data_IF_514333276945
#
_entry.id   IF_514333276945
#
_cell.length_a   1.000
_cell.length_b   1.000
_cell.length_c   1.000
_cell.angle_alpha   90.00
_cell.angle_beta   90.00
_cell.angle_gamma   90.00
#
_symmetry.space_group_name_H-M   'P 1'
#
loop_
_entity.id
_entity.type
_entity.pdbx_description
1 polymer ?
#
# COMPACT_ATOMS: atom_id res chain seq x y z
N UNK A 1 14.03 2.87 -10.11
CA UNK A 1 13.14 3.27 -10.50
C UNK A 1 12.46 4.16 -11.03
N UNK A 2 12.59 5.02 -11.84
CA UNK A 2 12.40 6.30 -12.66
C UNK A 2 11.21 7.54 -12.30
N UNK A 3 10.30 6.62 -12.38
CA UNK A 3 8.85 7.17 -11.77
C UNK A 3 9.07 7.82 -10.36
N UNK A 4 9.77 7.13 -9.26
CA UNK A 4 10.34 7.47 -7.95
C UNK A 4 10.94 8.82 -7.97
N UNK A 5 11.73 8.68 -8.97
CA UNK A 5 12.86 10.17 -9.15
C UNK A 5 11.93 11.14 -9.51
N UNK A 6 11.08 11.16 -10.15
CA UNK A 6 10.37 12.25 -11.42
C UNK A 6 9.42 12.54 -10.20
N UNK A 7 8.48 11.82 -9.18
CA UNK A 7 7.62 12.54 -8.62
C UNK A 7 8.83 13.24 -6.79
N UNK A 8 9.32 12.79 -6.77
CA UNK A 8 10.70 13.69 -5.96
C UNK A 8 11.08 15.04 -6.64
N UNK A 9 11.61 14.94 -8.05
CA UNK A 9 11.42 15.96 -8.39
C UNK A 9 10.73 17.22 -9.08
N UNK A 10 9.80 16.66 -9.10
CA UNK A 10 8.36 17.12 -9.26
C UNK A 10 7.99 17.51 -7.96
N UNK A 11 7.75 17.22 -6.86
CA UNK A 11 7.52 18.12 -5.69
C UNK A 11 8.68 18.85 -5.23
N UNK A 12 9.85 18.67 -5.05
CA UNK A 12 10.99 20.00 -5.36
C UNK A 12 10.56 20.88 -6.26
N UNK A 13 10.24 20.87 -7.53
CA UNK A 13 9.68 22.01 -8.42
C UNK A 13 8.72 22.88 -7.94
N UNK A 14 7.78 22.09 -7.25
CA UNK A 14 6.18 22.26 -6.60
C UNK A 14 6.54 23.65 -5.54
N UNK A 15 7.85 22.77 -4.66
CA UNK A 15 8.10 23.63 -3.45
C UNK A 15 8.86 24.85 -3.77
N UNK A 16 9.92 24.78 -4.80
CA UNK A 16 10.43 26.09 -4.73
C UNK A 16 9.51 26.92 -6.04
N UNK A 17 8.66 26.51 -6.76
CA UNK A 17 7.92 27.48 -7.37
C UNK A 17 6.99 27.92 -6.45
N UNK A 18 6.29 27.08 -4.96
CA UNK A 18 5.87 27.78 -3.91
C UNK A 18 6.70 28.68 -3.28
N UNK A 19 7.59 28.84 -2.82
CA UNK A 19 8.54 29.81 -2.18
C UNK A 19 8.95 30.96 -3.51
N UNK A 20 8.83 30.82 -4.46
CA UNK A 20 8.76 32.12 -5.64
C UNK A 20 7.96 32.76 -5.16
N UNK A 21 6.69 32.00 -5.13
CA UNK A 21 5.35 32.88 -5.64
C UNK A 21 5.02 33.69 -3.91
N UNK A 22 5.62 33.37 -3.12
CA UNK A 22 6.02 33.21 -1.68
C UNK A 22 6.74 35.08 -1.56
N UNK A 23 7.60 34.76 -2.58
CA UNK A 23 9.08 36.07 -2.57
C UNK A 23 8.03 36.64 -4.04
N UNK A 24 7.03 38.08 -3.55
CA UNK A 24 7.41 39.16 -4.54
C UNK A 24 8.35 39.14 -5.68
N UNK A 25 8.51 39.01 -6.51
CA UNK A 25 9.47 38.61 -7.51
C UNK A 25 9.28 40.28 -7.88
N UNK A 26 10.41 41.06 -7.66
CA UNK A 26 10.47 42.66 -7.70
C UNK A 26 11.77 42.77 -8.67
N UNK A 27 11.68 42.70 -9.98
CA UNK A 27 12.44 43.65 -10.92
C UNK A 27 12.80 45.12 -10.87
N UNK A 28 14.26 45.62 -10.63
CA UNK A 28 14.27 47.50 -10.82
C UNK A 28 14.46 47.32 -12.26
N UNK A 29 13.92 48.33 -12.96
CA UNK A 29 14.02 48.99 -13.99
C UNK A 29 14.64 50.46 -13.64
N UNK A 30 16.28 50.61 -14.23
CA UNK A 30 16.40 51.71 -13.61
C UNK A 30 16.30 52.55 -15.29
N UNK A 31 15.93 53.66 -15.64
CA UNK A 31 15.57 54.52 -16.68
C UNK A 31 17.28 55.38 -16.95
N UNK A 32 18.27 55.13 -17.86
CA UNK A 32 19.33 56.31 -17.96
C UNK A 32 18.52 57.39 -18.36
N UNK A 33 19.06 58.89 -18.02
CA UNK A 33 18.70 59.81 -17.85
C UNK A 33 19.12 60.40 -19.15
N UNK A 34 18.54 60.49 -20.31
CA UNK A 34 18.87 60.63 -21.88
C UNK A 34 18.29 62.09 -21.73
N UNK A 35 19.55 63.12 -21.45
CA UNK A 35 20.01 64.63 -20.95
C UNK A 35 21.35 64.70 -22.05
N UNK A 36 20.82 66.09 -23.15
CA UNK A 36 22.06 66.66 -23.94
C UNK A 36 22.56 67.60 -23.03
N UNK A 37 23.38 66.99 -22.00
CA UNK A 37 24.56 68.11 -21.21
C UNK A 37 25.14 67.55 -20.73
N UNK A 38 26.11 67.57 -20.65
CA UNK A 38 27.74 67.60 -19.77
C UNK A 38 27.91 66.03 -19.86
N UNK A 39 29.49 65.56 -19.99
CA UNK A 39 29.75 64.59 -19.80
C UNK A 39 30.05 64.07 -18.55
N UNK A 40 28.56 62.73 -18.34
CA UNK A 40 29.13 61.83 -17.21
C UNK A 40 29.77 60.82 -17.45
N UNK A 41 30.38 60.68 -16.16
CA UNK A 41 31.38 59.72 -15.54
C UNK A 41 30.68 58.62 -15.84
N UNK A 42 31.06 57.61 -16.65
CA UNK A 42 30.44 56.26 -17.04
C UNK A 42 30.62 55.50 -15.70
N UNK A 43 30.10 55.24 -14.14
CA UNK A 43 31.01 54.69 -13.33
C UNK A 43 30.92 53.44 -13.97
N UNK A 44 32.00 52.90 -13.96
CA UNK A 44 32.39 51.34 -14.54
C UNK A 44 31.94 50.39 -13.57
N UNK A 45 31.44 50.80 -12.34
CA UNK A 45 31.14 50.05 -11.39
C UNK A 45 29.54 49.61 -10.89
N UNK A 46 29.02 49.79 -12.27
CA UNK A 46 27.58 48.91 -11.91
C UNK A 46 27.69 47.50 -12.37
N UNK A 47 28.37 46.62 -11.24
CA UNK A 47 28.02 45.68 -11.20
C UNK A 47 26.19 44.95 -10.72
N UNK A 48 25.73 44.56 -11.57
CA UNK A 48 24.83 43.90 -11.23
C UNK A 48 24.87 43.16 -10.04
N UNK A 49 24.44 43.85 -8.62
CA UNK A 49 24.59 43.10 -7.71
C UNK A 49 23.38 42.17 -7.25
N UNK A 50 23.80 40.89 -7.37
CA UNK A 50 22.55 40.03 -7.48
C UNK A 50 22.17 40.09 -6.35
N UNK A 51 20.72 40.60 -5.74
CA UNK A 51 20.66 41.02 -4.79
C UNK A 51 19.31 39.92 -4.24
N UNK A 52 19.59 39.02 -3.33
CA UNK A 52 18.61 37.95 -2.75
C UNK A 52 16.77 39.02 -2.15
N UNK A 53 16.22 38.23 -2.89
CA UNK A 53 14.55 38.55 -2.46
C UNK A 53 14.10 37.79 -1.87
N UNK A 54 13.71 37.86 -0.13
CA UNK A 54 13.60 37.31 0.74
C UNK A 54 11.84 37.58 0.47
N UNK A 55 10.77 36.72 1.20
CA UNK A 55 9.35 36.62 1.20
C UNK A 55 9.20 37.99 2.05
N UNK A 56 8.25 38.98 2.05
CA UNK A 56 8.03 39.84 2.85
C UNK A 56 8.94 40.82 2.69
N UNK A 57 10.00 41.37 1.95
CA UNK A 57 11.14 42.01 1.93
C UNK A 57 9.75 43.81 1.53
N UNK A 58 10.56 44.72 1.71
CA UNK A 58 10.41 45.71 1.89
C UNK A 58 11.32 46.44 1.41
N UNK A 59 11.26 47.39 -0.16
CA UNK A 59 12.63 47.38 -0.63
C UNK A 59 12.31 49.18 -1.01
N UNK A 60 12.62 50.27 -0.98
CA UNK A 60 12.40 51.67 -1.48
C UNK A 60 13.73 51.80 -2.91
N UNK A 61 12.53 52.36 -3.59
CA UNK A 61 13.08 52.70 -5.22
C UNK A 61 13.56 54.28 -4.89
N UNK A 62 14.79 54.65 -5.77
CA UNK A 62 15.51 55.37 -6.29
C UNK A 62 14.73 56.51 -7.21
N UNK A 63 14.57 57.68 -7.17
CA UNK A 63 13.59 58.19 -8.56
C UNK A 63 14.12 57.65 -9.94
N UNK A 64 12.76 57.56 -10.41
CA UNK A 64 13.03 57.13 -12.19
C UNK A 64 13.55 55.61 -12.08
N UNK A 65 13.42 54.57 -10.68
CA UNK A 65 13.37 53.06 -10.76
C UNK A 65 11.72 52.78 -11.00
N UNK A 66 11.59 51.80 -11.45
CA UNK A 66 10.20 51.34 -11.69
C UNK A 66 10.21 49.76 -11.48
N UNK A 67 9.14 49.43 -10.61
CA UNK A 67 9.02 48.00 -10.39
C UNK A 67 7.82 47.13 -11.27
N UNK A 68 8.50 45.86 -12.15
CA UNK A 68 7.70 45.26 -12.35
C UNK A 68 7.56 43.81 -11.86
N UNK A 69 6.39 43.44 -11.31
CA UNK A 69 6.40 42.53 -10.77
C UNK A 69 5.81 41.35 -11.54
N UNK A 70 6.97 40.44 -11.63
CA UNK A 70 6.63 38.95 -12.66
C UNK A 70 5.83 38.23 -11.97
N UNK A 71 4.66 38.29 -11.92
CA UNK A 71 3.63 36.67 -11.46
C UNK A 71 4.05 35.59 -12.03
N UNK A 72 4.27 34.55 -11.80
CA UNK A 72 4.95 33.30 -11.99
C UNK A 72 3.28 32.74 -12.12
N UNK A 73 2.84 33.21 -13.35
CA UNK A 73 1.34 32.85 -13.76
C UNK A 73 2.03 31.42 -14.66
N UNK A 74 1.60 30.04 -13.41
CA UNK A 74 1.20 28.52 -13.82
C UNK A 74 0.08 27.97 -13.20
N UNK A 75 -0.39 26.83 -14.21
CA UNK A 75 -1.53 26.41 -13.46
C UNK A 75 -1.20 26.02 -11.52
N UNK A 76 -2.18 26.12 -11.26
CA UNK A 76 -1.77 25.74 -9.31
C UNK A 76 -1.76 24.12 -9.83
N UNK A 77 -0.40 24.40 -9.82
CA UNK A 77 0.25 22.68 -10.18
C UNK A 77 -0.80 21.45 -8.88
N UNK A 78 -1.62 20.61 -10.00
CA UNK A 78 -2.48 19.95 -9.21
C UNK A 78 -1.65 19.01 -8.77
N UNK A 79 -0.79 19.07 -7.78
CA UNK A 79 0.04 18.36 -7.18
C UNK A 79 -0.19 16.69 -6.46
N UNK A 80 -1.10 16.39 -6.05
CA UNK A 80 -2.48 15.44 -5.86
C UNK A 80 -2.60 14.60 -6.89
N UNK A 81 -3.24 15.50 -8.02
CA UNK A 81 -3.08 14.39 -9.10
C UNK A 81 -2.05 13.67 -10.25
N UNK A 82 -1.38 14.74 -10.21
CA UNK A 82 0.18 14.06 -10.53
C UNK A 82 0.65 12.95 -9.56
N UNK A 83 0.74 13.04 -8.45
CA UNK A 83 1.24 11.83 -7.50
C UNK A 83 0.12 10.75 -7.74
N UNK A 84 -0.87 11.02 -7.56
CA UNK A 84 -2.34 9.94 -7.52
C UNK A 84 -1.90 9.51 -8.87
N UNK A 85 -1.52 9.74 -10.15
CA UNK A 85 -1.90 9.29 -11.19
C UNK A 85 -1.05 8.46 -11.57
N UNK A 86 0.93 8.99 -10.72
CA UNK A 86 1.85 8.00 -10.66
C UNK A 86 1.52 6.75 -9.78
N UNK A 87 1.62 7.30 -8.76
CA UNK A 87 1.45 5.73 -7.71
C UNK A 87 -0.07 4.20 -8.35
N UNK A 88 -1.01 5.36 -8.97
CA UNK A 88 -1.81 4.14 -9.95
C UNK A 88 -1.48 3.49 -10.34
N UNK A 89 -0.26 4.00 -11.98
CA UNK A 89 0.35 3.60 -12.52
C UNK A 89 1.82 2.71 -12.26
N UNK A 90 2.38 3.16 -10.76
CA UNK A 90 3.21 2.10 -9.82
C UNK A 90 2.71 0.92 -9.18
N UNK A 91 1.17 1.04 -9.13
CA UNK A 91 0.40 -0.24 -8.17
C UNK A 91 0.00 -1.05 -8.98
N UNK A 92 -0.39 -0.49 -10.51
CA UNK A 92 -1.00 -1.18 -11.30
C UNK A 92 -0.30 -2.16 -12.11
N UNK A 93 1.03 -1.99 -12.00
CA UNK A 93 2.57 -2.59 -12.83
C UNK A 93 2.65 -3.91 -12.01
N UNK A 94 2.57 -3.59 -10.51
CA UNK A 94 2.59 -4.74 -9.50
C UNK A 94 0.74 -5.50 -9.18
N UNK A 95 0.36 -5.48 -9.93
CA UNK A 95 -1.45 -5.80 -9.96
C UNK A 95 -1.65 -5.04 -8.42
N UNK A 96 -1.50 -4.36 -8.15
CA UNK A 96 -2.29 -3.66 -6.54
C UNK A 96 -2.94 -2.74 -6.98
N UNK A 97 -4.02 -2.25 -6.55
CA UNK A 97 -5.14 -1.31 -6.38
C UNK A 97 -4.01 0.48 -5.78
N UNK A 98 -4.49 1.31 -6.14
CA UNK A 98 -4.35 2.85 -5.77
C UNK A 98 -4.81 2.66 -4.06
N UNK A 99 -5.70 2.49 -3.57
CA UNK A 99 -6.35 2.57 -2.33
C UNK A 99 -5.34 1.39 -1.32
N UNK A 100 -5.11 0.02 -1.89
CA UNK A 100 -4.12 -0.90 -1.26
C UNK A 100 -3.07 -0.28 -1.16
N UNK A 101 -2.10 0.35 -2.18
CA UNK A 101 -0.75 1.20 -2.18
C UNK A 101 -0.24 1.97 -1.73
N UNK A 102 -1.43 3.07 -1.65
CA UNK A 102 -1.40 4.45 -1.01
C UNK A 102 -1.91 4.57 0.59
N UNK A 103 -2.98 3.43 0.56
CA UNK A 103 -3.79 3.64 2.05
C UNK A 103 -4.89 4.82 1.80
N UNK A 104 -5.28 5.38 0.74
CA UNK A 104 -6.45 5.94 0.34
C UNK A 104 -7.76 5.78 0.08
N UNK A 105 -8.44 5.77 1.11
CA UNK A 105 -9.82 5.58 0.69
C UNK A 105 -10.82 6.49 0.21
N UNK A 106 -10.38 7.68 0.35
CA UNK A 106 -11.50 8.95 0.18
C UNK A 106 -12.43 9.25 -1.30
N UNK A 107 -12.02 7.61 -2.02
CA UNK A 107 -12.66 7.96 -3.40
C UNK A 107 -13.00 6.68 -3.88
N UNK A 108 -13.45 6.06 -2.89
CA UNK A 108 -14.28 4.60 -2.39
C UNK A 108 -14.66 4.18 -2.18
N UNK A 109 -16.14 3.38 -3.00
CA UNK A 109 -17.88 3.13 -2.28
C UNK A 109 -17.46 1.83 -1.43
N UNK A 110 -18.35 0.96 -0.97
CA UNK A 110 -18.27 -0.06 -0.37
C UNK A 110 -18.01 -1.07 -1.88
N UNK A 111 -18.88 -0.84 -2.70
CA UNK A 111 -18.84 -2.25 -4.08
C UNK A 111 -17.15 -1.94 -4.49
N UNK A 112 -16.66 -0.37 -4.72
CA UNK A 112 -15.26 -0.58 -5.30
C UNK A 112 -14.20 -1.25 -4.73
N UNK A 113 -14.45 -0.57 -3.28
CA UNK A 113 -13.22 -1.19 -2.14
C UNK A 113 -13.42 -2.78 -2.19
N UNK A 114 -14.79 -3.36 -1.96
CA UNK A 114 -14.44 -5.15 -2.05
C UNK A 114 -14.08 -5.80 -3.71
N UNK A 115 -14.28 -4.87 -4.60
CA UNK A 115 -13.52 -5.27 -6.09
C UNK A 115 -11.98 -5.49 -6.07
N UNK A 116 -11.93 -4.02 -5.64
CA UNK A 116 -10.32 -4.13 -5.34
C UNK A 116 -9.80 -4.99 -4.38
N UNK A 117 -10.23 -4.85 -3.03
CA UNK A 117 -9.69 -5.68 -2.54
C UNK A 117 -9.30 -7.22 -3.51
N UNK A 118 -10.42 -7.71 -3.36
CA UNK A 118 -10.25 -9.10 -4.13
C UNK A 118 -9.64 -9.43 -5.81
N UNK A 119 -9.21 -8.35 -6.23
CA UNK A 119 -8.15 -8.40 -7.31
C UNK A 119 -7.13 -8.23 -6.36
N UNK A 120 -6.81 -7.24 -5.40
CA UNK A 120 -5.21 -7.57 -4.78
C UNK A 120 -5.31 -8.45 -4.13
N UNK A 121 -5.85 -9.25 -3.53
CA UNK A 121 -6.55 -10.68 -3.11
C UNK A 121 -6.20 -11.86 -3.82
N UNK A 122 -6.05 -11.55 -4.86
CA UNK A 122 -5.57 -12.90 -6.34
C UNK A 122 -3.72 -12.49 -6.61
N UNK A 123 -3.27 -11.03 -6.57
CA UNK A 123 -2.08 -10.87 -6.54
C UNK A 123 -1.32 -11.53 -5.30
N UNK A 124 -1.99 -11.15 -4.49
CA UNK A 124 -1.19 -11.96 -2.86
C UNK A 124 -1.56 -13.16 -2.53
N UNK A 125 -2.51 -14.02 -3.49
CA UNK A 125 -2.80 -15.29 -3.42
C UNK A 125 -1.63 -15.93 -4.35
N UNK A 126 -1.21 -15.62 -5.40
CA UNK A 126 -0.27 -15.91 -5.88
C UNK A 126 0.82 -15.98 -5.79
N UNK A 127 1.60 -14.63 -5.15
CA UNK A 127 2.72 -14.79 -4.80
C UNK A 127 2.68 -16.06 -2.89
N UNK A 128 2.05 -15.85 -2.63
CA UNK A 128 1.81 -16.92 -1.67
C UNK A 128 1.90 -18.71 -2.03
N UNK A 129 1.15 -18.50 -3.14
CA UNK A 129 1.24 -19.96 -3.63
C UNK A 129 2.94 -19.79 -3.86
N UNK A 130 3.68 -19.12 -4.67
CA UNK A 130 4.77 -19.16 -5.13
C UNK A 130 5.65 -19.35 -4.45
N UNK A 131 5.38 -18.60 -2.93
CA UNK A 131 6.69 -19.15 -1.93
C UNK A 131 6.04 -20.32 -1.48
N UNK A 132 4.60 -20.95 -1.29
CA UNK A 132 4.66 -22.48 -0.62
C UNK A 132 4.75 -23.20 -1.53
N UNK A 133 5.33 -23.23 -2.65
CA UNK A 133 5.64 -24.27 -3.69
C UNK A 133 6.86 -24.02 -4.19
N UNK A 134 7.91 -23.10 -3.89
CA UNK A 134 9.01 -22.92 -4.11
C UNK A 134 10.16 -22.83 -3.18
N UNK A 135 9.83 -22.78 -1.73
CA UNK A 135 10.47 -22.58 -0.61
C UNK A 135 10.10 -23.30 0.61
N UNK A 136 8.95 -23.39 1.00
CA UNK A 136 8.13 -23.90 2.20
C UNK A 136 8.19 -25.11 1.87
N UNK A 137 7.70 -25.59 0.47
CA UNK A 137 8.00 -27.22 0.41
C UNK A 137 9.08 -27.48 0.36
N UNK A 138 9.97 -27.21 -0.07
CA UNK A 138 11.52 -27.55 -0.19
C UNK A 138 12.03 -27.63 1.11
N UNK A 139 11.73 -26.39 1.67
CA UNK A 139 12.37 -26.45 3.28
C UNK A 139 11.74 -27.29 3.98
N UNK A 140 10.62 -27.61 4.32
CA UNK A 140 10.05 -28.47 4.99
C UNK A 140 10.32 -29.73 4.53
N UNK A 141 10.30 -30.26 3.26
CA UNK A 141 10.99 -31.66 2.82
C UNK A 141 12.16 -31.93 3.20
N UNK A 142 13.19 -31.29 2.88
CA UNK A 142 14.91 -31.64 3.32
C UNK A 142 14.99 -31.44 4.94
N UNK A 143 14.24 -30.32 6.06
CA UNK A 143 13.81 -30.38 7.66
C UNK A 143 13.70 -31.89 8.43
N UNK A 144 12.32 -32.37 7.33
CA UNK A 144 12.14 -33.58 7.87
C UNK A 144 13.19 -34.71 7.38
N UNK A 145 13.48 -35.04 6.16
CA UNK A 145 14.53 -35.84 5.97
C UNK A 145 15.59 -36.11 7.08
N UNK A 146 16.35 -34.61 7.04
CA UNK A 146 17.53 -34.43 7.86
C UNK A 146 16.95 -34.67 9.61
N UNK A 147 16.25 -34.03 9.90
CA UNK A 147 15.15 -35.00 11.26
C UNK A 147 15.45 -36.59 11.42
N UNK A 148 15.07 -37.30 10.41
CA UNK A 148 15.19 -38.24 10.19
C UNK A 148 16.70 -39.51 10.12
N UNK A 149 17.37 -38.53 9.34
CA UNK A 149 18.69 -38.97 8.77
C UNK A 149 19.83 -38.78 10.03
N UNK A 150 19.32 -37.50 11.32
CA UNK A 150 19.93 -37.22 12.92
C UNK A 150 19.32 -38.43 13.70
N UNK A 151 18.43 -38.87 13.33
CA UNK A 151 18.26 -39.72 14.21
C UNK A 151 17.06 -39.03 15.45
N UNK A 152 16.88 -37.82 15.10
CA UNK A 152 15.41 -37.15 15.82
C UNK A 152 14.00 -37.73 16.23
N UNK A 153 13.83 -38.51 14.51
CA UNK A 153 12.53 -39.08 14.19
C UNK A 153 12.93 -40.75 13.47
N UNK A 154 12.11 -40.81 14.79
CA UNK A 154 12.65 -42.88 14.53
C UNK A 154 11.10 -43.28 13.55
N UNK A 155 11.45 -43.48 12.30
CA UNK A 155 9.87 -43.82 11.30
C UNK A 155 10.66 -44.69 10.88
N UNK A 156 10.21 -46.16 10.89
CA UNK A 156 10.74 -46.95 10.56
C UNK A 156 10.12 -48.37 8.92
N UNK A 157 9.15 -47.41 8.20
CA UNK A 157 9.05 -47.24 7.17
C UNK A 157 9.19 -45.92 6.59
N UNK A 158 10.07 -45.06 6.93
CA UNK A 158 10.25 -43.80 6.12
C UNK A 158 10.78 -43.45 4.61
N UNK A 159 11.41 -44.25 4.47
CA UNK A 159 12.89 -44.63 3.28
C UNK A 159 11.38 -45.24 2.06
N UNK A 160 10.44 -46.12 2.69
CA UNK A 160 9.97 -46.81 1.65
C UNK A 160 8.56 -46.28 1.50
N UNK A 161 8.12 -45.40 2.40
CA UNK A 161 6.95 -44.86 2.13
C UNK A 161 6.95 -42.80 1.97
N UNK A 162 8.34 -42.23 2.02
CA UNK A 162 8.01 -41.28 1.95
C UNK A 162 7.01 -39.59 1.39
N UNK A 163 6.76 -40.30 0.60
CA UNK A 163 5.27 -39.56 0.24
C UNK A 163 4.14 -39.57 1.21
N UNK A 164 4.12 -41.05 2.04
CA UNK A 164 2.65 -41.10 3.31
C UNK A 164 3.01 -39.52 4.04
N UNK A 165 4.53 -39.35 4.63
CA UNK A 165 5.05 -38.68 5.75
C UNK A 165 5.54 -37.14 5.51
N UNK A 166 5.64 -36.84 3.95
CA UNK A 166 6.05 -35.42 3.81
C UNK A 166 4.65 -34.84 3.50
N UNK A 167 3.62 -35.20 3.38
CA UNK A 167 2.22 -35.06 3.00
C UNK A 167 1.85 -33.69 3.77
N UNK A 168 1.36 -32.73 3.41
CA UNK A 168 1.65 -30.96 4.44
C UNK A 168 0.54 -30.74 3.65
N UNK A 169 0.11 -29.64 4.09
CA UNK A 169 -1.13 -28.56 3.58
C UNK A 169 -0.33 -27.12 4.61
N UNK A 170 -0.31 -26.28 4.02
CA UNK A 170 -0.19 -24.61 3.91
C UNK A 170 -1.07 -23.86 4.47
N UNK A 171 -1.39 -23.48 5.23
CA UNK A 171 -2.72 -22.99 5.69
C UNK A 171 -2.12 -21.06 5.86
N UNK A 172 -2.26 -20.44 5.00
CA UNK A 172 -2.22 -18.82 4.80
C UNK A 172 -2.93 -18.16 6.15
N UNK A 173 -2.31 -17.15 6.38
CA UNK A 173 -3.04 -15.85 6.70
C UNK A 173 -4.31 -15.90 6.46
N UNK A 174 -5.39 -15.71 7.17
CA UNK A 174 -6.68 -15.14 6.65
C UNK A 174 -6.84 -13.62 6.05
N UNK A 175 -8.08 -14.27 5.32
CA UNK A 175 -8.64 -12.24 5.25
C UNK A 175 -9.97 -11.93 5.97
N UNK A 176 -9.83 -10.52 6.02
CA UNK A 176 -10.68 -10.15 6.76
C UNK A 176 -11.77 -9.96 6.03
N UNK A 177 -13.07 -10.12 6.38
CA UNK A 177 -14.33 -9.54 5.86
C UNK A 177 -14.98 -8.38 5.58
N UNK A 178 -15.30 -7.59 4.53
CA UNK A 178 -16.05 -6.54 4.63
C UNK A 178 -17.12 -6.28 5.24
N UNK A 179 -18.26 -7.24 5.17
CA UNK A 179 -19.60 -7.46 5.76
C UNK A 179 -19.70 -8.96 6.31
N UNK A 180 -19.22 -9.37 7.42
CA UNK A 180 -18.98 -10.17 7.92
C UNK A 180 -19.98 -11.31 8.18
N UNK A 181 -21.58 -10.24 8.72
CA UNK A 181 -22.91 -11.01 8.42
C UNK A 181 -22.95 -11.55 7.26
N UNK A 182 -23.02 -11.18 5.91
CA UNK A 182 -23.50 -11.28 4.55
C UNK A 182 -22.46 -12.57 4.10
N UNK A 183 -21.39 -12.66 4.73
CA UNK A 183 -20.41 -13.49 4.21
C UNK A 183 -20.47 -14.64 5.26
N UNK A 184 -21.09 -14.84 6.56
CA UNK A 184 -21.15 -16.16 6.88
C UNK A 184 -22.79 -16.56 7.02
N UNK A 185 -23.80 -15.73 6.11
CA UNK A 185 -24.86 -16.20 5.72
C UNK A 185 -24.68 -17.35 4.12
N UNK A 186 -23.93 -16.51 3.40
CA UNK A 186 -23.76 -17.02 2.12
C UNK A 186 -22.44 -18.13 2.34
N UNK A 187 -21.89 -18.32 3.39
CA UNK A 187 -20.69 -19.45 4.17
C UNK A 187 -22.04 -20.37 4.21
N UNK A 188 -23.46 -20.10 5.04
CA UNK A 188 -24.05 -20.49 5.82
C UNK A 188 -25.38 -22.01 4.95
N UNK A 189 -25.21 -21.13 3.95
CA UNK A 189 -26.19 -21.73 2.74
C UNK A 189 -24.86 -22.72 1.43
N UNK A 190 -24.19 -22.41 1.66
CA UNK A 190 -23.01 -23.00 0.88
C UNK A 190 -22.77 -24.44 1.21
N UNK A 191 -22.41 -24.39 2.48
CA UNK A 191 -22.27 -25.80 3.12
C UNK A 191 -23.38 -26.62 2.92
N UNK A 192 -24.50 -25.54 3.39
CA UNK A 192 -25.93 -26.54 3.44
C UNK A 192 -26.34 -27.25 2.04
N UNK A 193 -26.11 -26.44 0.59
CA UNK A 193 -26.37 -26.86 -0.62
C UNK A 193 -25.27 -27.63 -1.18
N UNK A 194 -24.09 -27.77 -0.26
CA UNK A 194 -22.98 -28.65 -1.01
C UNK A 194 -22.37 -28.13 -1.58
N UNK A 195 -22.44 -26.84 -1.71
CA UNK A 195 -21.41 -25.94 -2.48
C UNK A 195 -19.88 -25.95 -2.19
N UNK A 196 -20.03 -25.66 -1.02
CA UNK A 196 -18.80 -25.52 -0.21
C UNK A 196 -18.40 -26.22 0.61
N UNK A 197 -16.79 -26.46 1.52
CA UNK A 197 -16.53 -27.24 2.19
C UNK A 197 -16.20 -26.48 3.45
N UNK A 198 -16.45 -26.93 4.66
CA UNK A 198 -15.19 -26.42 6.08
C UNK A 198 -13.98 -26.34 6.07
N UNK A 199 -13.23 -27.30 4.96
CA UNK A 199 -11.82 -27.26 4.82
C UNK A 199 -11.62 -25.32 4.39
N UNK A 200 -12.55 -25.19 2.72
CA UNK A 200 -12.01 -23.89 2.46
C UNK A 200 -12.38 -23.13 3.41
N UNK A 201 -13.67 -22.96 3.88
CA UNK A 201 -14.39 -21.79 4.74
C UNK A 201 -13.63 -21.22 6.23
N UNK A 202 -12.78 -22.57 6.51
CA UNK A 202 -11.61 -22.30 7.46
C UNK A 202 -10.46 -22.07 7.01
N UNK A 203 -10.24 -22.49 5.78
CA UNK A 203 -8.78 -21.67 5.10
C UNK A 203 -8.96 -20.32 4.84
N UNK A 204 -9.94 -19.94 4.39
CA UNK A 204 -10.32 -19.09 4.22
C UNK A 204 -10.11 -17.62 5.36
N UNK A 205 -10.10 -18.40 6.21
CA UNK A 205 -9.65 -17.36 7.73
C UNK A 205 -8.47 -18.03 8.20
N UNK A 206 -7.68 -18.71 7.41
CA UNK A 206 -6.35 -19.42 8.01
C UNK A 206 -6.43 -20.05 9.13
N UNK A 207 -7.60 -20.70 9.51
CA UNK A 207 -8.08 -21.70 10.19
C UNK A 207 -7.55 -23.45 9.68
N UNK A 208 -7.08 -24.28 10.30
CA UNK A 208 -7.52 -25.41 10.03
C UNK A 208 -9.19 -26.22 10.51
N UNK A 209 -9.78 -26.66 9.49
CA UNK A 209 -11.21 -26.87 9.82
C UNK A 209 -11.35 -28.31 11.04
N UNK A 210 -9.84 -28.90 10.76
CA UNK A 210 -9.68 -30.03 11.92
C UNK A 210 -9.87 -29.62 13.17
N UNK A 211 -8.57 -28.84 13.26
CA UNK A 211 -8.71 -27.91 15.06
C UNK A 211 -9.90 -27.22 15.55
N UNK A 212 -10.62 -26.79 14.45
CA UNK A 212 -11.65 -25.78 14.78
C UNK A 212 -12.99 -27.14 14.89
N UNK A 213 -13.27 -28.12 14.32
CA UNK A 213 -13.98 -29.12 15.06
C UNK A 213 -13.18 -29.94 16.46
N UNK A 214 -11.96 -30.03 16.24
CA UNK A 214 -11.71 -30.39 18.07
C UNK A 214 -11.71 -29.28 18.75
N UNK A 215 -11.83 -28.61 18.81
CA UNK A 215 -11.61 -27.21 19.90
C UNK A 215 -13.38 -27.21 19.73
N UNK A 216 -14.24 -27.19 18.65
CA UNK A 216 -15.42 -27.24 19.23
C UNK A 216 -16.17 -28.16 20.30
N UNK A 217 -15.65 -29.37 19.50
CA UNK A 217 -16.45 -30.47 20.70
C UNK A 217 -15.40 -30.76 22.06
N UNK A 218 -14.31 -30.13 22.56
CA UNK A 218 -13.83 -29.64 23.50
C UNK A 218 -15.05 -28.59 24.42
N UNK A 219 -15.09 -27.49 23.70
CA UNK A 219 -16.26 -26.41 24.00
C UNK A 219 -17.55 -26.71 24.46
N UNK A 220 -18.35 -27.94 23.53
CA UNK A 220 -19.16 -28.44 24.09
C UNK A 220 -19.55 -29.30 25.26
N UNK A 221 -17.94 -30.09 25.49
CA UNK A 221 -18.25 -30.92 26.61
C UNK A 221 -17.76 -29.86 27.63
N UNK A 222 -16.79 -28.87 28.07
CA UNK A 222 -16.93 -28.48 28.59
C UNK A 222 -18.33 -27.20 29.10
N UNK A 223 -18.81 -26.72 28.15
CA UNK A 223 -20.44 -26.21 28.60
C UNK A 223 -21.28 -27.23 28.84
N UNK A 224 -21.65 -28.39 28.47
CA UNK A 224 -22.34 -29.27 29.01
C UNK A 224 -21.41 -29.53 30.57
N UNK A 225 -20.63 -29.24 30.59
CA UNK A 225 -19.83 -29.67 32.13
C UNK A 225 -20.37 -28.51 33.26
N UNK A 226 -20.60 -27.39 32.48
CA UNK A 226 -21.54 -25.49 33.06
C UNK A 226 -22.76 -25.93 33.37
N UNK A 227 -23.43 -27.27 32.74
CA UNK A 227 -25.01 -26.21 32.46
C UNK A 227 -25.35 -25.63 31.99
N UNK A 228 -24.26 -24.96 30.81
CA UNK A 228 -24.28 -24.29 29.79
C UNK A 228 -24.95 -25.17 27.95
N UNK A 229 -25.53 -24.57 27.27
CA UNK A 229 -25.90 -25.07 26.03
C UNK A 229 -25.04 -24.08 24.90
N UNK A 230 -24.24 -24.46 24.33
CA UNK A 230 -23.56 -23.47 22.97
C UNK A 230 -24.29 -24.28 22.12
N UNK A 231 -24.73 -22.93 21.40
CA UNK A 231 -25.70 -23.19 20.18
C UNK A 231 -24.81 -23.77 19.38
N UNK A 232 -24.87 -24.64 18.02
CA UNK A 232 -24.03 -25.34 16.94
C UNK A 232 -24.85 -26.69 16.51
N UNK A 233 -24.73 -26.79 15.06
CA UNK A 233 -25.54 -27.99 14.78
C UNK A 233 -25.39 -29.25 15.77
N UNK A 234 -26.49 -29.59 16.50
CA UNK A 234 -26.56 -30.50 17.11
C UNK A 234 -27.43 -31.47 15.77
N UNK A 235 -27.42 -31.84 14.85
CA UNK A 235 -27.85 -33.05 14.20
C UNK A 235 -27.70 -34.22 14.64
N UNK A 236 -27.95 -34.85 15.99
CA UNK A 236 -28.03 -36.08 16.45
C UNK A 236 -28.30 -37.11 15.54
N UNK A 237 -28.00 -38.22 14.95
CA UNK A 237 -28.24 -39.31 14.55
C UNK A 237 -29.03 -40.09 15.21
N UNK A 238 -30.44 -39.81 15.51
CA UNK A 238 -31.11 -41.12 16.37
C UNK A 238 -30.90 -42.08 15.13
#
# INVERSE_FOLDING_TARGET
MPRIKEVNEFVEAISVKERILACLSVFITKQHPTGIGRAAQIDKQSGYQMKTISPGMIHELQPGESVSAVNPSGQSSNAKDFIMMQQRLAGSGQGLSYETSSRDMSQVNYSSARQGLLEDQRTYSAWQNYIKDNLCDEVYSEFIISAVLCGELDIKDFWRNKRKYLRHEWITSGWSWIDPLKEVNANKSAIAEGMDTLANICGARGLDWKEVLKQRAKEQEYAKSLGINIGGITSGKE
#
